data_IF_839318825761
#
_entry.id   IF_839318825761
#
_cell.length_a   1.000
_cell.length_b   1.000
_cell.length_c   1.000
_cell.angle_alpha   90.00
_cell.angle_beta   90.00
_cell.angle_gamma   90.00
#
_symmetry.space_group_name_H-M   'P 1'
#
loop_
_entity.id
_entity.type
_entity.pdbx_description
1 polymer ?
#
# COMPACT_ATOMS: atom_id res chain seq x y z
N UNK A 1 38.89 -3.44 -17.19
CA UNK A 1 39.04 -4.65 -18.61
C UNK A 1 37.92 -4.64 -19.25
N UNK A 2 37.47 -3.88 -19.98
CA UNK A 2 36.37 -4.22 -21.19
C UNK A 2 36.59 -5.09 -22.36
N UNK A 3 36.25 -6.63 -21.87
CA UNK A 3 37.05 -7.25 -23.15
C UNK A 3 35.67 -7.90 -23.88
N UNK A 4 35.29 -6.71 -25.11
CA UNK A 4 34.78 -7.00 -26.32
C UNK A 4 34.56 -6.11 -27.51
N UNK A 5 35.13 -5.90 -28.18
CA UNK A 5 35.10 -5.24 -29.41
C UNK A 5 34.33 -6.06 -30.53
N UNK A 6 33.06 -5.59 -30.58
CA UNK A 6 31.57 -6.54 -31.18
C UNK A 6 30.67 -6.82 -30.10
N UNK A 7 29.76 -6.92 -31.35
CA UNK A 7 28.55 -6.72 -30.54
C UNK A 7 27.74 -8.17 -29.94
N UNK A 8 28.56 -8.98 -29.17
CA UNK A 8 28.43 -10.43 -29.15
C UNK A 8 29.15 -10.35 -27.38
N UNK A 9 28.29 -10.16 -26.83
CA UNK A 9 28.74 -9.97 -25.09
C UNK A 9 27.91 -11.17 -24.32
N UNK A 10 28.86 -12.25 -23.87
CA UNK A 10 28.15 -13.43 -23.23
C UNK A 10 28.18 -13.25 -21.71
N UNK A 11 28.86 -12.60 -20.95
CA UNK A 11 28.62 -12.14 -19.69
C UNK A 11 27.05 -11.36 -18.83
N UNK A 12 26.77 -12.08 -17.88
CA UNK A 12 25.21 -11.94 -17.52
C UNK A 12 25.20 -10.01 -17.15
N UNK A 13 26.27 -9.74 -16.88
CA UNK A 13 26.66 -8.26 -16.59
C UNK A 13 26.40 -7.58 -17.80
N UNK A 14 27.30 -8.04 -18.51
CA UNK A 14 27.83 -7.27 -20.19
C UNK A 14 26.31 -7.39 -20.45
N UNK A 15 25.89 -8.20 -20.73
CA UNK A 15 24.07 -8.41 -21.64
C UNK A 15 23.21 -7.25 -20.95
N UNK A 16 23.02 -6.93 -19.52
CA UNK A 16 22.52 -5.94 -18.88
C UNK A 16 23.20 -4.49 -19.39
N UNK A 17 24.90 -4.47 -18.92
CA UNK A 17 25.04 -3.01 -19.77
C UNK A 17 24.58 -3.28 -21.12
N UNK A 18 24.71 -3.57 -21.73
CA UNK A 18 24.75 -3.91 -23.44
C UNK A 18 22.97 -2.98 -23.64
N UNK A 19 22.26 -3.76 -23.62
CA UNK A 19 20.96 -3.45 -22.84
C UNK A 19 20.44 -2.12 -22.69
N UNK A 20 20.79 -1.80 -21.21
CA UNK A 20 21.26 -0.51 -20.59
C UNK A 20 21.92 0.31 -21.81
N UNK A 21 22.62 0.50 -22.35
CA UNK A 21 23.54 1.27 -23.51
C UNK A 21 23.18 1.75 -24.72
N UNK A 22 22.20 0.37 -25.38
CA UNK A 22 21.55 0.56 -26.67
C UNK A 22 20.14 1.74 -26.24
N UNK A 23 19.72 1.56 -24.97
CA UNK A 23 18.56 2.14 -24.38
C UNK A 23 18.84 3.68 -24.80
N UNK A 24 20.24 4.09 -23.44
CA UNK A 24 20.46 5.49 -24.00
C UNK A 24 21.15 5.90 -24.93
N UNK A 25 21.49 5.36 -25.85
CA UNK A 25 22.05 5.66 -27.49
C UNK A 25 20.96 5.49 -28.25
N UNK A 26 20.20 5.09 -28.08
CA UNK A 26 18.73 5.31 -28.72
C UNK A 26 17.38 6.46 -28.47
N UNK A 27 17.40 6.68 -26.90
CA UNK A 27 16.72 7.77 -26.56
C UNK A 27 17.90 9.46 -26.75
N UNK A 28 19.31 9.47 -27.14
CA UNK A 28 19.74 10.38 -27.54
C UNK A 28 19.35 10.43 -28.92
N UNK A 29 19.49 9.31 -29.95
CA UNK A 29 19.09 9.71 -31.37
C UNK A 29 17.94 9.57 -31.49
N UNK A 30 16.82 9.15 -30.81
CA UNK A 30 15.02 10.32 -31.26
C UNK A 30 15.00 11.68 -30.59
N UNK A 31 15.60 11.68 -29.85
CA UNK A 31 15.13 12.47 -28.89
C UNK A 31 16.34 14.03 -28.31
N UNK A 32 17.58 13.35 -28.96
CA UNK A 32 18.64 14.54 -29.01
C UNK A 32 19.22 14.37 -27.51
N UNK A 33 19.01 13.76 -26.33
CA UNK A 33 18.91 13.81 -25.20
C UNK A 33 18.70 12.54 -24.66
N UNK A 34 19.57 12.11 -23.39
CA UNK A 34 19.07 10.83 -22.34
C UNK A 34 18.85 11.59 -21.50
N UNK A 35 17.99 11.53 -20.47
CA UNK A 35 17.79 12.02 -19.36
C UNK A 35 17.40 10.92 -18.15
N UNK A 36 17.71 10.90 -17.18
CA UNK A 36 17.33 9.67 -16.19
C UNK A 36 15.88 10.34 -15.56
N UNK A 37 14.78 10.23 -15.94
CA UNK A 37 13.87 10.30 -15.26
C UNK A 37 13.55 10.27 -13.65
N UNK A 38 14.40 9.29 -13.29
CA UNK A 38 14.27 9.27 -11.78
C UNK A 38 14.99 10.50 -10.77
N UNK A 39 15.91 10.33 -11.67
CA UNK A 39 16.77 11.70 -10.74
C UNK A 39 16.73 12.78 -11.28
N UNK A 40 16.04 12.99 -12.42
CA UNK A 40 15.16 14.69 -12.64
C UNK A 40 14.13 14.51 -12.09
N UNK A 41 13.36 13.61 -11.47
CA UNK A 41 11.81 14.08 -10.47
C UNK A 41 12.90 14.31 -9.05
N UNK A 42 13.78 13.66 -8.83
CA UNK A 42 14.02 13.78 -7.59
C UNK A 42 14.75 15.03 -7.17
N UNK A 43 15.38 15.61 -7.86
CA UNK A 43 16.19 17.32 -8.30
C UNK A 43 14.58 17.97 -8.47
N UNK A 44 13.80 17.41 -8.84
CA UNK A 44 12.67 18.51 -8.62
C UNK A 44 12.10 18.56 -7.89
N UNK A 45 11.59 17.59 -6.81
CA UNK A 45 11.09 17.62 -5.53
C UNK A 45 12.50 18.65 -4.73
N UNK A 46 13.66 18.25 -4.94
CA UNK A 46 14.89 18.95 -3.61
C UNK A 46 14.71 20.15 -3.91
N UNK A 47 14.45 20.65 -5.58
CA UNK A 47 14.66 21.98 -5.89
C UNK A 47 13.04 22.81 -5.18
N UNK A 48 11.88 22.06 -5.71
CA UNK A 48 10.62 22.53 -4.60
C UNK A 48 10.94 22.81 -2.70
N UNK A 49 11.83 21.68 -2.35
CA UNK A 49 11.64 21.92 -1.01
C UNK A 49 12.73 22.73 -0.99
N UNK A 50 13.77 23.42 -1.61
CA UNK A 50 14.69 24.42 -1.44
C UNK A 50 13.82 25.81 -1.56
N UNK A 51 12.83 26.08 -2.53
CA UNK A 51 12.37 27.16 -2.86
C UNK A 51 11.43 27.20 -1.21
N UNK A 52 10.71 25.81 -1.16
CA UNK A 52 9.80 26.23 0.37
C UNK A 52 10.81 26.90 1.45
N UNK A 53 12.23 26.22 1.45
CA UNK A 53 12.85 26.15 2.64
C UNK A 53 13.28 27.95 2.90
N UNK A 54 13.81 28.45 1.42
CA UNK A 54 13.89 29.87 1.21
C UNK A 54 12.91 31.20 1.59
N UNK A 55 11.97 30.28 1.54
CA UNK A 55 10.47 31.71 1.89
C UNK A 55 9.90 31.49 3.37
N UNK A 56 10.98 30.74 4.14
CA UNK A 56 11.06 30.84 5.90
C UNK A 56 12.08 32.16 5.88
N UNK A 57 11.63 33.15 6.61
CA UNK A 57 12.33 34.29 6.47
C UNK A 57 13.32 34.13 7.26
N UNK A 58 15.03 34.90 6.73
CA UNK A 58 16.13 34.52 7.52
C UNK A 58 17.33 33.90 7.12
N UNK A 59 18.29 34.37 7.50
CA UNK A 59 19.29 33.77 6.59
C UNK A 59 19.66 32.21 7.17
N UNK A 60 19.16 31.15 6.30
CA UNK A 60 19.40 29.74 6.92
C UNK A 60 20.69 29.54 6.85
N UNK A 61 20.73 28.94 7.98
CA UNK A 61 22.57 28.40 8.11
C UNK A 61 22.09 27.01 6.87
N UNK A 62 23.46 26.84 7.08
CA UNK A 62 23.92 25.48 5.60
C UNK A 62 23.37 24.33 6.47
N UNK A 63 23.33 24.54 8.32
CA UNK A 63 23.05 23.25 8.88
C UNK A 63 21.16 22.76 9.39
N UNK A 64 20.52 24.31 9.09
CA UNK A 64 19.02 24.34 9.44
C UNK A 64 18.71 23.92 7.62
N UNK A 65 19.69 24.31 7.12
CA UNK A 65 18.69 23.62 5.63
C UNK A 65 18.96 21.94 5.52
N UNK A 66 19.91 21.47 5.88
CA UNK A 66 20.79 20.35 5.84
C UNK A 66 19.48 19.54 6.56
N UNK A 67 19.16 20.21 7.68
CA UNK A 67 17.99 19.17 8.65
C UNK A 67 16.91 19.39 8.22
N UNK A 68 16.32 20.26 7.86
CA UNK A 68 15.47 20.31 6.95
C UNK A 68 15.12 19.08 5.47
N UNK A 69 16.49 19.25 4.91
CA UNK A 69 15.74 18.35 3.77
C UNK A 69 15.92 17.02 4.28
N UNK A 70 16.70 16.92 5.28
CA UNK A 70 16.60 15.20 6.43
C UNK A 70 14.90 15.05 6.57
N UNK A 71 14.42 15.66 7.28
CA UNK A 71 12.88 15.76 7.54
C UNK A 71 12.32 15.55 6.11
N UNK A 72 12.46 16.29 5.18
CA UNK A 72 11.72 16.16 4.00
C UNK A 72 11.81 14.79 3.51
N UNK A 73 12.97 14.47 3.46
CA UNK A 73 13.12 12.84 2.29
C UNK A 73 12.85 11.81 3.51
N UNK A 74 12.68 12.29 4.98
CA UNK A 74 11.75 10.95 5.58
C UNK A 74 10.21 11.22 5.60
N UNK A 75 10.26 11.87 4.86
CA UNK A 75 8.42 12.24 4.67
C UNK A 75 8.26 12.55 3.29
N UNK A 76 8.86 12.09 2.41
CA UNK A 76 8.65 11.88 0.84
C UNK A 76 7.56 11.28 -0.08
N UNK A 77 7.91 10.08 1.09
CA UNK A 77 6.92 8.64 0.38
C UNK A 77 5.52 9.14 0.54
N UNK A 78 5.12 9.76 1.85
CA UNK A 78 4.10 9.94 2.83
C UNK A 78 3.03 11.22 1.81
N UNK A 79 4.28 12.30 1.79
CA UNK A 79 3.46 12.96 1.11
C UNK A 79 3.42 13.47 -0.86
N UNK A 80 3.92 11.89 -1.54
CA UNK A 80 3.76 11.49 -2.54
C UNK A 80 2.72 10.54 -2.12
N UNK A 81 2.40 9.91 -1.53
CA UNK A 81 0.89 9.09 -1.19
C UNK A 81 -0.19 10.00 -1.02
N UNK A 82 -0.18 10.73 -0.34
CA UNK A 82 -1.02 11.87 -0.10
C UNK A 82 -1.54 12.67 -1.69
N UNK A 83 -0.12 13.28 -2.14
CA UNK A 83 -1.00 13.68 -3.83
C UNK A 83 -1.48 12.89 -4.46
N UNK A 84 -1.07 11.55 -4.76
CA UNK A 84 -1.44 10.48 -5.62
C UNK A 84 -3.11 10.01 -4.97
N UNK A 85 -3.53 10.39 -3.92
CA UNK A 85 -4.76 10.01 -3.67
C UNK A 85 -5.88 11.68 -4.06
N UNK A 86 -4.89 12.65 -3.61
CA UNK A 86 -6.16 13.50 -3.61
C UNK A 86 -6.05 13.76 -5.32
N UNK A 87 -5.68 13.06 -6.35
CA UNK A 87 -6.02 13.21 -7.63
C UNK A 87 -6.29 11.80 -7.91
N UNK A 88 -6.55 10.63 -7.22
CA UNK A 88 -7.15 9.05 -7.44
C UNK A 88 -6.31 8.14 -7.86
N UNK A 89 -5.05 8.70 -8.11
CA UNK A 89 -4.14 7.89 -9.12
C UNK A 89 -3.30 6.96 -7.82
N UNK A 90 -3.53 6.58 -6.87
CA UNK A 90 -3.05 5.62 -5.91
C UNK A 90 -2.31 4.26 -7.18
N UNK A 91 -1.21 4.04 -6.72
CA UNK A 91 -1.00 2.78 -8.03
C UNK A 91 -1.42 1.38 -7.00
N UNK A 92 -2.11 0.65 -7.72
CA UNK A 92 -2.33 -0.95 -6.98
C UNK A 92 -0.90 -1.67 -7.27
N UNK A 93 -0.35 -1.82 -5.32
CA UNK A 93 0.93 -2.22 -5.44
C UNK A 93 0.87 -4.11 -5.99
N UNK A 94 2.13 -4.38 -6.36
CA UNK A 94 1.82 -5.99 -6.37
C UNK A 94 1.89 -6.71 -5.30
N UNK A 95 1.22 -7.65 -5.02
CA UNK A 95 0.91 -8.84 -3.51
C UNK A 95 1.47 -9.90 -3.79
N UNK A 96 1.03 -10.75 -3.15
CA UNK A 96 1.86 -12.11 -2.80
C UNK A 96 0.31 -12.33 -3.00
N UNK A 97 0.82 -14.05 -4.23
CA UNK A 97 -0.48 -15.05 -3.90
C UNK A 97 -0.38 -16.13 -3.31
N UNK A 98 -1.49 -16.66 -2.64
CA UNK A 98 -1.53 -18.13 -1.84
C UNK A 98 -2.78 -18.49 -1.83
N UNK A 99 -3.16 -19.66 -1.92
CA UNK A 99 -4.08 -20.49 -2.13
C UNK A 99 -4.70 -21.02 -0.42
N UNK A 100 -4.37 -20.44 -0.15
CA UNK A 100 -5.05 -20.95 1.52
C UNK A 100 -6.13 -19.85 1.87
N UNK A 101 -6.95 -20.53 2.80
CA UNK A 101 -8.35 -19.53 3.03
C UNK A 101 -8.93 -19.61 4.27
N UNK A 102 -8.78 -18.60 5.12
CA UNK A 102 -9.27 -18.40 6.11
C UNK A 102 -10.91 -19.20 6.09
N UNK A 103 -11.56 -19.32 7.19
CA UNK A 103 -13.51 -19.90 6.61
C UNK A 103 -14.00 -19.03 7.89
N UNK A 104 -14.90 -18.95 7.20
CA UNK A 104 -16.11 -18.26 8.08
C UNK A 104 -16.30 -18.66 9.89
N UNK A 105 -15.65 -19.90 10.04
CA UNK A 105 -16.02 -20.35 11.31
C UNK A 105 -14.43 -19.87 12.03
N UNK A 106 -13.63 -19.96 11.47
CA UNK A 106 -11.98 -19.00 12.02
C UNK A 106 -12.54 -17.80 12.65
N UNK A 107 -13.02 -17.38 11.49
CA UNK A 107 -13.57 -15.57 11.77
C UNK A 107 -14.51 -15.17 12.83
N UNK A 108 -15.84 -16.38 13.10
CA UNK A 108 -16.79 -16.14 13.91
C UNK A 108 -16.21 -16.40 15.09
N UNK A 109 -15.18 -17.12 15.67
CA UNK A 109 -14.39 -17.86 16.58
C UNK A 109 -13.55 -16.47 17.37
N UNK A 110 -12.81 -15.88 16.16
CA UNK A 110 -12.00 -14.58 16.79
C UNK A 110 -13.62 -13.44 17.15
N UNK A 111 -13.98 -13.29 16.35
CA UNK A 111 -14.54 -12.53 16.69
C UNK A 111 -15.53 -12.58 18.11
N UNK A 112 -15.74 -14.19 18.76
CA UNK A 112 -15.89 -14.25 19.83
C UNK A 112 -15.38 -14.23 20.88
N UNK A 113 -14.33 -14.21 20.74
CA UNK A 113 -13.01 -13.38 21.88
C UNK A 113 -13.11 -12.12 22.07
N UNK A 114 -13.50 -11.36 20.68
CA UNK A 114 -13.79 -10.05 21.48
C UNK A 114 -15.20 -9.82 22.21
N UNK A 115 -16.35 -10.41 22.07
CA UNK A 115 -17.31 -10.03 22.53
C UNK A 115 -17.02 -10.49 24.25
N UNK A 116 -16.55 -11.15 24.48
CA UNK A 116 -15.80 -11.42 26.30
C UNK A 116 -15.63 -10.36 26.88
N UNK A 117 -14.88 -9.06 25.78
CA UNK A 117 -14.47 -8.66 26.18
C UNK A 117 -14.95 -6.79 26.17
N UNK A 118 -16.68 -6.87 25.81
CA UNK A 118 -17.45 -5.92 25.44
C UNK A 118 -18.59 -6.37 26.25
N UNK A 119 -19.05 -5.20 27.06
CA UNK A 119 -20.17 -5.62 27.76
C UNK A 119 -21.82 -5.05 27.48
N UNK A 120 -21.98 -5.03 25.61
CA UNK A 120 -23.15 -5.19 25.23
C UNK A 120 -23.30 -6.16 24.56
N UNK A 121 -24.85 -6.40 24.92
CA UNK A 121 -25.27 -7.44 23.82
C UNK A 121 -25.42 -7.88 22.82
N UNK A 122 -25.77 -6.40 21.85
CA UNK A 122 -26.15 -6.37 20.66
C UNK A 122 -24.40 -6.00 20.04
N UNK A 123 -23.52 -6.20 20.61
CA UNK A 123 -22.09 -6.40 19.58
C UNK A 123 -22.18 -7.72 19.26
N UNK A 124 -21.37 -7.61 17.91
CA UNK A 124 -20.73 -8.42 17.09
C UNK A 124 -22.10 -9.53 16.82
N UNK A 125 -23.54 -9.26 16.76
CA UNK A 125 -24.26 -9.81 16.43
C UNK A 125 -24.56 -9.95 14.94
N UNK A 126 -24.64 -11.01 14.40
CA UNK A 126 -24.33 -10.41 12.25
C UNK A 126 -25.49 -10.55 11.68
N UNK A 127 -25.58 -9.80 11.01
CA UNK A 127 -26.83 -9.69 10.38
C UNK A 127 -27.03 -10.63 8.96
N UNK A 128 -27.87 -11.45 8.67
CA UNK A 128 -28.49 -11.91 7.18
C UNK A 128 -27.14 -12.49 6.66
N UNK A 129 -26.30 -13.17 7.29
CA UNK A 129 -24.92 -14.65 6.79
C UNK A 129 -24.32 -13.25 6.39
N UNK A 130 -23.73 -12.11 6.80
CA UNK A 130 -23.02 -11.05 5.72
C UNK A 130 -21.69 -11.36 5.90
N UNK A 131 -21.06 -11.69 7.30
CA UNK A 131 -19.71 -11.81 6.64
C UNK A 131 -19.28 -13.35 5.95
N UNK A 132 -20.06 -14.44 6.00
CA UNK A 132 -20.23 -15.58 5.39
C UNK A 132 -20.16 -14.82 3.62
N UNK A 133 -20.89 -14.00 3.60
CA UNK A 133 -21.02 -13.50 1.90
C UNK A 133 -19.29 -12.82 1.67
N UNK A 134 -19.15 -12.15 2.83
CA UNK A 134 -17.91 -11.10 2.29
C UNK A 134 -16.91 -12.40 2.01
N UNK A 135 -16.84 -13.07 3.18
CA UNK A 135 -15.60 -14.27 2.74
C UNK A 135 -15.82 -14.70 1.36
N UNK A 136 -16.98 -14.87 0.99
CA UNK A 136 -17.43 -15.77 -0.40
C UNK A 136 -16.62 -14.90 -1.12
N UNK A 137 -16.97 -13.17 -1.27
CA UNK A 137 -17.18 -12.85 -2.17
C UNK A 137 -15.43 -12.37 -2.10
N UNK A 138 -14.29 -12.53 -1.43
CA UNK A 138 -13.13 -12.26 -1.08
C UNK A 138 -12.66 -13.57 -2.13
N UNK A 139 -12.97 -14.43 -2.01
CA UNK A 139 -12.25 -15.74 -2.72
C UNK A 139 -13.16 -16.16 -3.78
N UNK A 140 -13.83 -15.22 -4.42
CA UNK A 140 -14.61 -15.48 -5.90
C UNK A 140 -13.53 -15.75 -7.05
N UNK A 141 -14.28 -16.14 -7.75
CA UNK A 141 -14.01 -16.10 -8.96
C UNK A 141 -14.49 -15.62 -10.14
N UNK A 142 -14.24 -15.02 -11.16
CA UNK A 142 -14.59 -14.18 -12.22
C UNK A 142 -13.93 -14.60 -13.90
N UNK A 143 -14.42 -15.22 -14.31
CA UNK A 143 -13.85 -16.04 -16.18
C UNK A 143 -12.46 -16.49 -15.34
N UNK A 144 -12.66 -17.24 -14.57
CA UNK A 144 -11.51 -18.56 -14.62
C UNK A 144 -10.39 -17.50 -13.28
N UNK A 145 -10.44 -16.61 -13.53
CA UNK A 145 -9.38 -15.66 -12.53
C UNK A 145 -10.19 -15.29 -11.06
N UNK A 146 -8.95 -15.19 -10.14
CA UNK A 146 -9.43 -14.52 -8.50
C UNK A 146 -9.86 -13.36 -8.72
N UNK A 147 -11.23 -12.32 -8.16
CA UNK A 147 -11.40 -11.62 -8.14
C UNK A 147 -10.82 -10.67 -7.78
N UNK A 148 -9.74 -10.96 -6.52
CA UNK A 148 -8.59 -10.00 -5.74
C UNK A 148 -7.63 -11.03 -6.14
N UNK A 149 -6.75 -10.74 -6.73
CA UNK A 149 -5.92 -11.63 -7.08
C UNK A 149 -4.34 -12.09 -6.05
N UNK A 150 -4.47 -11.10 -4.81
CA UNK A 150 -3.19 -10.65 -4.11
C UNK A 150 -3.70 -11.01 -2.48
N UNK A 151 -3.15 -11.64 -1.39
CA UNK A 151 -3.40 -11.82 -0.05
C UNK A 151 -3.55 -10.00 0.35
N UNK A 152 -2.38 -9.58 0.10
CA UNK A 152 -2.99 -7.90 0.40
C UNK A 152 -4.21 -7.19 -0.21
N UNK A 153 -4.60 -7.40 -1.21
CA UNK A 153 -5.96 -7.05 -2.12
C UNK A 153 -7.27 -7.65 -0.84
N UNK A 154 -6.95 -9.16 -1.14
CA UNK A 154 -8.01 -9.53 -0.66
C UNK A 154 -8.00 -9.00 1.36
N UNK A 155 -6.99 -9.40 2.17
CA UNK A 155 -6.80 -7.80 3.37
C UNK A 155 -7.68 -6.84 3.33
N UNK A 156 -7.43 -6.09 2.05
CA UNK A 156 -7.61 -4.67 1.94
C UNK A 156 -8.97 -4.24 1.70
N UNK A 157 -9.75 -5.65 1.17
CA UNK A 157 -11.10 -5.48 0.61
C UNK A 157 -11.91 -6.32 1.89
N UNK A 158 -11.41 -7.58 2.63
CA UNK A 158 -11.87 -7.69 3.81
C UNK A 158 -12.08 -6.32 4.93
N UNK A 159 -11.35 -5.66 5.11
CA UNK A 159 -11.33 -4.30 6.07
C UNK A 159 -12.62 -3.43 5.30
N UNK A 160 -11.76 -3.02 4.07
CA UNK A 160 -13.22 -2.33 3.09
C UNK A 160 -14.81 -3.11 3.76
N UNK A 161 -14.93 -4.35 3.00
CA UNK A 161 -16.08 -4.59 3.25
C UNK A 161 -17.26 -4.80 4.85
N UNK A 162 -16.24 -5.39 5.61
CA UNK A 162 -16.57 -5.49 6.52
C UNK A 162 -16.89 -4.14 7.51
N UNK A 163 -16.05 -3.25 7.35
CA UNK A 163 -16.34 -1.50 7.55
C UNK A 163 -17.44 -1.28 7.12
N UNK A 164 -18.02 -1.27 5.66
CA UNK A 164 -18.73 -0.51 4.77
C UNK A 164 -20.04 -1.38 4.90
N UNK A 165 -20.15 -2.53 4.78
CA UNK A 165 -21.87 -3.25 4.37
C UNK A 165 -22.33 -3.42 5.74
N UNK A 166 -22.13 -2.57 6.82
CA UNK A 166 -22.41 -3.26 8.12
C UNK A 166 -23.52 -4.61 8.78
N UNK A 167 -22.01 -5.57 8.48
CA UNK A 167 -22.67 -6.64 8.50
C UNK A 167 -22.75 -6.94 9.87
N UNK A 168 -22.70 -6.40 11.12
CA UNK A 168 -22.64 -6.57 12.64
C UNK A 168 -23.72 -5.60 13.03
N UNK A 169 -24.53 -5.90 13.91
CA UNK A 169 -25.36 -4.90 14.58
C UNK A 169 -24.81 -3.40 15.23
N UNK A 170 -24.16 -4.04 15.89
CA UNK A 170 -22.72 -2.99 16.13
C UNK A 170 -21.18 -3.48 16.49
N UNK A 171 -20.44 -2.60 16.41
CA UNK A 171 -18.71 -3.35 16.47
C UNK A 171 -17.84 -3.06 14.74
N UNK A 172 -19.07 -3.13 14.13
CA UNK A 172 -18.40 -2.95 12.44
C UNK A 172 -16.51 -2.72 12.44
N UNK A 173 -16.55 -1.47 12.80
CA UNK A 173 -15.11 -0.96 12.78
C UNK A 173 -14.47 -1.37 13.60
N UNK A 174 -14.30 -2.14 14.88
CA UNK A 174 -13.56 -2.85 15.52
C UNK A 174 -13.59 -4.79 15.08
N UNK A 175 -14.56 -4.99 14.51
CA UNK A 175 -14.64 -6.20 14.02
C UNK A 175 -13.75 -6.49 12.70
N UNK A 176 -14.20 -5.51 11.73
CA UNK A 176 -13.59 -5.23 10.84
C UNK A 176 -11.81 -5.00 11.15
N UNK A 177 -11.51 -4.20 11.71
CA UNK A 177 -9.73 -3.99 12.30
C UNK A 177 -9.55 -5.18 12.97
N UNK A 178 -10.36 -6.17 13.73
CA UNK A 178 -9.67 -7.41 14.33
C UNK A 178 -9.12 -8.29 13.37
N UNK A 179 -10.51 -8.69 12.25
CA UNK A 179 -10.48 -9.86 11.32
C UNK A 179 -9.33 -9.49 10.38
N UNK A 180 -9.11 -7.59 10.13
CA UNK A 180 -7.75 -7.79 9.21
C UNK A 180 -6.54 -8.24 9.70
N UNK A 181 -6.35 -7.95 11.29
CA UNK A 181 -5.03 -7.76 11.69
C UNK A 181 -4.74 -9.57 11.55
N UNK A 182 -6.39 -10.51 11.89
CA UNK A 182 -6.24 -11.66 11.87
C UNK A 182 -5.82 -12.24 10.54
N UNK A 183 -6.16 -11.64 9.27
CA UNK A 183 -6.30 -12.17 8.13
C UNK A 183 -4.41 -11.77 7.59
N UNK A 184 -3.76 -10.73 8.02
CA UNK A 184 -2.61 -10.36 7.87
C UNK A 184 -1.50 -11.87 8.75
N UNK A 185 -2.32 -11.94 10.04
CA UNK A 185 -1.18 -13.22 10.74
C UNK A 185 -1.46 -14.32 10.22
N UNK A 186 -2.46 -14.54 9.65
CA UNK A 186 -2.36 -15.95 8.92
C UNK A 186 -1.86 -16.35 7.56
N UNK A 187 -1.71 -14.88 6.87
CA UNK A 187 -0.80 -15.31 5.69
C UNK A 187 0.73 -15.07 6.13
N UNK A 188 1.17 -14.65 7.25
CA UNK A 188 2.26 -13.92 7.82
C UNK A 188 3.13 -12.93 7.21
N UNK A 189 1.65 -11.49 7.28
CA UNK A 189 2.10 -10.72 6.62
C UNK A 189 1.87 -9.58 7.24
N UNK A 190 1.64 -9.97 8.76
CA UNK A 190 1.14 -8.93 10.01
C UNK A 190 3.10 -8.03 10.01
N UNK A 191 3.53 -8.81 10.36
CA UNK A 191 5.11 -8.40 10.29
C UNK A 191 6.11 -8.66 9.63
N UNK A 192 7.28 -7.64 9.38
CA UNK A 192 8.41 -7.82 8.41
C UNK A 192 9.87 -7.60 8.97
N UNK A 193 10.64 -7.56 8.82
CA UNK A 193 11.63 -7.44 8.94
C UNK A 193 12.22 -6.08 10.16
N UNK A 194 11.85 -4.76 9.75
CA UNK A 194 11.29 -3.67 10.32
C UNK A 194 10.37 -3.50 11.28
N UNK A 195 9.54 -4.58 11.86
CA UNK A 195 8.56 -4.73 12.47
C UNK A 195 7.31 -4.86 12.39
N UNK A 196 6.11 -4.18 13.11
CA UNK A 196 5.27 -4.25 12.55
C UNK A 196 4.82 -3.34 11.14
N UNK A 197 3.73 -4.30 10.01
CA UNK A 197 3.32 -3.42 9.11
C UNK A 197 2.80 -2.29 9.16
N UNK A 198 1.61 -2.52 9.83
CA UNK A 198 0.48 -1.54 10.21
C UNK A 198 0.83 -1.47 11.28
N UNK A 199 0.62 0.13 11.27
CA UNK A 199 0.94 0.76 13.37
C UNK A 199 -0.48 0.87 13.86
N UNK A 200 -0.41 1.01 15.01
CA UNK A 200 -2.01 1.04 16.00
C UNK A 200 -2.68 2.59 15.17
N UNK A 201 -2.13 3.53 14.77
CA UNK A 201 -2.43 4.94 14.71
C UNK A 201 -3.10 4.66 13.10
N UNK A 202 -2.06 4.01 12.48
CA UNK A 202 -2.54 3.72 10.60
C UNK A 202 -3.86 2.77 10.65
N UNK A 203 -3.88 1.83 11.53
CA UNK A 203 -5.19 0.91 11.76
C UNK A 203 -6.25 1.99 12.01
N UNK A 204 -6.62 2.37 12.99
CA UNK A 204 -7.51 3.43 13.17
C UNK A 204 -7.80 4.45 12.13
N UNK A 205 -6.87 5.45 11.62
CA UNK A 205 -7.11 5.87 11.11
C UNK A 205 -7.91 5.62 9.58
N UNK A 206 -7.24 4.59 9.22
CA UNK A 206 -7.57 4.00 7.74
C UNK A 206 -9.13 3.21 8.09
N UNK A 207 -9.60 3.09 9.34
CA UNK A 207 -10.74 2.18 9.18
C UNK A 207 -12.10 3.02 9.35
N UNK A 208 -11.59 4.37 10.25
CA UNK A 208 -12.52 5.53 9.78
C UNK A 208 -12.36 5.81 8.82
N UNK A 209 -11.36 6.35 8.15
CA UNK A 209 -11.65 7.01 6.86
C UNK A 209 -12.39 5.98 6.02
N UNK A 210 -12.20 5.04 6.30
CA UNK A 210 -13.35 3.64 5.07
C UNK A 210 -14.46 4.03 5.65
N UNK A 211 -14.82 3.77 6.85
CA UNK A 211 -16.12 4.06 7.36
C UNK A 211 -16.77 5.24 7.13
N UNK A 212 -15.95 6.65 6.72
CA UNK A 212 -16.84 8.01 6.70
C UNK A 212 -16.66 8.29 4.90
N UNK A 213 -15.66 7.51 4.14
CA UNK A 213 -15.57 7.30 2.87
C UNK A 213 -17.06 7.10 1.88
N UNK A 214 -17.26 7.59 0.81
CA UNK A 214 -18.26 7.87 -0.40
C UNK A 214 -17.51 6.11 -0.97
N UNK A 215 -19.08 5.22 -0.94
CA UNK A 215 -18.82 4.03 -1.34
C UNK A 215 -18.05 3.74 -3.13
N UNK A 216 -17.87 5.02 -3.88
CA UNK A 216 -17.27 5.36 -5.34
C UNK A 216 -15.92 5.61 -4.85
N UNK A 217 -15.34 5.81 -3.77
CA UNK A 217 -13.68 5.57 -3.28
C UNK A 217 -13.06 4.37 -3.23
N UNK A 218 -14.04 3.08 -3.17
CA UNK A 218 -14.03 2.06 -3.02
C UNK A 218 -12.39 1.43 -3.24
N UNK A 219 -12.31 1.59 -4.86
CA UNK A 219 -10.70 1.59 -5.27
C UNK A 219 -9.76 2.04 -4.65
N UNK A 220 -9.85 3.34 -4.46
CA UNK A 220 -9.00 4.06 -4.30
C UNK A 220 -7.88 4.17 -2.48
N UNK A 221 -9.10 3.44 -1.97
CA UNK A 221 -8.88 3.29 -0.55
C UNK A 221 -8.88 1.70 -0.56
N UNK A 222 -9.19 0.92 -1.08
CA UNK A 222 -8.09 -0.31 -1.03
C UNK A 222 -6.90 -0.13 -1.99
N UNK A 223 -6.35 0.70 -2.84
CA UNK A 223 -4.95 0.79 -3.07
C UNK A 223 -4.10 1.40 -2.11
N UNK A 224 -4.76 2.25 -1.34
CA UNK A 224 -4.29 2.93 0.07
C UNK A 224 -3.93 2.15 0.67
N UNK A 225 -4.98 1.39 1.27
CA UNK A 225 -4.48 0.19 2.05
C UNK A 225 -3.37 -0.77 1.88
N UNK A 226 -3.78 -1.23 0.57
CA UNK A 226 -2.76 -1.77 -0.24
C UNK A 226 -0.96 -1.02 0.10
N UNK A 227 -0.62 -0.26 -0.01
CA UNK A 227 0.10 0.75 -0.04
C UNK A 227 0.67 0.94 1.27
N UNK A 228 -0.01 1.03 2.33
CA UNK A 228 0.45 0.29 3.94
C UNK A 228 1.10 -0.91 4.24
N UNK A 229 0.95 -1.42 3.23
CA UNK A 229 0.76 -3.30 3.52
C UNK A 229 2.31 -2.75 2.81
N UNK A 230 2.51 -2.82 1.79
CA UNK A 230 3.84 -2.98 1.35
C UNK A 230 4.85 -2.28 1.74
N UNK A 231 4.77 -1.56 3.09
CA UNK A 231 5.81 -1.21 3.63
C UNK A 231 7.10 -0.68 3.15
N UNK A 232 7.32 0.64 2.09
CA UNK A 232 8.39 0.71 2.06
C UNK A 232 9.74 1.33 2.69
#
# INVERSE_FOLDING_TARGET
MIISVGYRVKSKNGIVFRKWANKIIKDYLIKGYAANNMRLEYLEKTIKLLDIAGRIDGELSANEAQSIIKVINKYSNALNLLDKYDYKKVSKPKGTKNNKKITYEECINIINTLRFNNYSDLFALERNNGLKGIIDDIYSTFDGSDLYSTVEEKAANMLYLVTKNHVFIDGNKRIAATLFIYFLNYYGLLYNEKGMVIDNNTLVAVTILIAQSDPKEKEVLVDLVMNFLKGE
#
